data_IF_472886863700
#
_entry.id   IF_472886863700
#
_cell.length_a   1.000
_cell.length_b   1.000
_cell.length_c   1.000
_cell.angle_alpha   90.00
_cell.angle_beta   90.00
_cell.angle_gamma   90.00
#
_symmetry.space_group_name_H-M   'P 1'
#
loop_
_entity.id
_entity.type
_entity.pdbx_description
1 polymer ?
#
# COMPACT_ATOMS: atom_id res chain seq x y z
N UNK A 1 -22.06 7.79 2.22
CA UNK A 1 -22.01 7.02 0.75
C UNK A 1 -20.60 6.33 1.25
N UNK A 2 -21.34 4.75 1.16
CA UNK A 2 -20.13 4.03 0.96
C UNK A 2 -20.07 3.11 -0.37
N UNK A 3 -19.35 3.97 -1.56
CA UNK A 3 -19.11 2.81 -2.42
C UNK A 3 -18.47 1.67 -2.42
N UNK A 4 -18.72 0.74 -1.77
CA UNK A 4 -18.15 -0.38 -1.65
C UNK A 4 -16.86 -0.63 -3.23
N UNK A 5 -16.19 0.21 -3.11
CA UNK A 5 -14.97 -0.35 -4.30
C UNK A 5 -14.47 -1.40 -3.95
N UNK A 6 -14.22 -2.43 -4.98
CA UNK A 6 -12.78 -3.76 -4.16
C UNK A 6 -11.89 -2.40 -4.75
N UNK A 7 -10.71 -2.36 -3.83
CA UNK A 7 -9.51 -1.98 -3.81
C UNK A 7 -8.45 -2.64 -2.60
N UNK A 8 -7.10 -2.59 -3.26
CA UNK A 8 -6.29 -2.80 -2.13
C UNK A 8 -5.69 -1.58 -1.80
N UNK A 9 -5.70 -1.59 -0.38
CA UNK A 9 -4.93 -0.49 0.17
C UNK A 9 -3.04 -0.95 0.36
N UNK A 10 -2.28 -0.27 0.02
CA UNK A 10 -1.44 -0.77 -0.13
C UNK A 10 -0.28 0.60 0.54
N UNK A 11 0.44 0.37 2.01
CA UNK A 11 0.95 1.01 2.61
C UNK A 11 2.72 1.11 2.27
N UNK A 12 3.16 1.84 2.31
CA UNK A 12 4.40 2.03 1.20
C UNK A 12 5.47 2.64 2.16
N UNK A 13 5.03 3.06 3.83
CA UNK A 13 5.93 3.22 4.50
C UNK A 13 7.22 2.31 4.99
N UNK A 14 8.41 3.05 5.49
CA UNK A 14 9.68 1.83 6.13
C UNK A 14 8.83 1.12 7.47
N UNK A 15 9.36 -0.01 8.05
CA UNK A 15 9.65 -0.62 9.05
C UNK A 15 9.30 0.07 10.43
N UNK A 16 10.01 1.23 10.44
CA UNK A 16 10.41 2.39 11.83
C UNK A 16 9.17 2.72 11.97
N UNK A 17 8.18 3.31 10.96
CA UNK A 17 6.86 3.81 10.62
C UNK A 17 5.53 3.11 10.91
N UNK A 18 5.81 1.59 10.79
CA UNK A 18 4.86 0.87 11.25
C UNK A 18 4.65 0.38 12.48
N UNK A 19 6.17 0.37 13.37
CA UNK A 19 6.29 0.10 14.52
C UNK A 19 5.70 0.82 15.40
N UNK A 20 5.39 2.05 14.79
CA UNK A 20 4.80 3.31 15.55
C UNK A 20 3.52 2.80 15.20
N UNK A 21 2.90 2.36 14.34
CA UNK A 21 1.37 2.19 13.93
C UNK A 21 1.38 1.92 12.38
N UNK A 22 0.56 0.77 12.59
CA UNK A 22 -0.09 -0.04 11.08
C UNK A 22 -1.61 -0.31 11.11
N UNK A 23 -2.16 -0.02 9.46
CA UNK A 23 -3.46 -0.57 9.65
C UNK A 23 -3.87 -2.27 9.54
N UNK A 24 -4.81 -2.33 9.52
CA UNK A 24 -4.57 -4.00 9.80
C UNK A 24 -4.94 -4.88 8.76
N UNK A 25 -5.42 -4.28 7.60
CA UNK A 25 -5.85 -4.98 6.56
C UNK A 25 -5.06 -3.75 5.05
N UNK A 26 -3.65 -4.32 5.06
CA UNK A 26 -3.29 -3.45 4.00
C UNK A 26 -2.19 -4.45 3.31
N UNK A 27 -1.98 -4.10 2.17
CA UNK A 27 -0.65 -4.63 1.37
C UNK A 27 0.76 -4.18 1.97
N UNK A 28 1.74 -4.37 2.68
CA UNK A 28 2.82 -3.38 2.98
C UNK A 28 3.88 -4.57 1.81
N UNK A 29 4.28 -3.26 0.93
CA UNK A 29 5.34 -3.17 0.18
C UNK A 29 6.30 -1.48 0.47
N UNK A 30 7.52 -1.18 1.22
CA UNK A 30 8.14 -0.48 1.51
C UNK A 30 8.64 0.35 -0.33
N UNK A 31 8.38 1.69 -0.25
CA UNK A 31 8.61 2.11 -1.21
C UNK A 31 10.19 1.62 -2.58
N UNK A 32 11.04 1.34 -1.62
CA UNK A 32 12.39 1.09 -2.44
C UNK A 32 12.32 -0.66 -2.94
N UNK A 33 11.18 -1.69 -2.36
CA UNK A 33 11.08 -2.76 -2.75
C UNK A 33 9.78 -3.06 -4.20
N UNK A 34 9.05 -2.09 -4.47
CA UNK A 34 7.97 -1.63 -5.20
C UNK A 34 8.71 -2.12 -6.83
N UNK A 35 9.67 -1.54 -7.32
CA UNK A 35 10.30 -1.84 -8.53
C UNK A 35 10.03 -3.67 -8.55
N UNK A 36 10.64 -3.91 -7.59
CA UNK A 36 11.37 -5.50 -7.66
C UNK A 36 9.74 -6.21 -7.80
N UNK A 37 8.58 -6.21 -7.29
CA UNK A 37 7.71 -6.71 -7.25
C UNK A 37 6.70 -5.99 -8.52
N UNK A 38 6.86 -4.83 -8.98
CA UNK A 38 5.99 -4.55 -10.18
C UNK A 38 5.11 -5.50 -11.11
N UNK A 39 5.96 -6.74 -11.64
CA UNK A 39 5.49 -7.70 -12.20
C UNK A 39 4.18 -8.45 -11.42
N UNK A 40 4.74 -8.74 -10.63
CA UNK A 40 3.38 -9.65 -9.25
C UNK A 40 2.07 -8.51 -9.15
N UNK A 41 2.16 -7.47 -9.09
CA UNK A 41 0.93 -6.65 -8.99
C UNK A 41 -0.10 -7.08 -10.12
N UNK A 42 -1.53 -7.57 -9.41
CA UNK A 42 -2.41 -7.13 -10.74
C UNK A 42 -3.11 -5.67 -11.17
N UNK A 43 -2.43 -5.40 -12.90
CA UNK A 43 -2.57 -4.17 -13.11
C UNK A 43 -4.24 -3.98 -13.13
N UNK A 44 -5.08 -5.01 -13.22
CA UNK A 44 -6.62 -4.67 -13.36
C UNK A 44 -7.09 -4.48 -12.03
N UNK A 45 -6.47 -4.49 -10.92
CA UNK A 45 -7.47 -3.94 -9.54
C UNK A 45 -6.74 -2.61 -9.13
N UNK A 46 -7.44 -1.87 -8.70
CA UNK A 46 -7.39 -0.51 -8.25
C UNK A 46 -6.38 -0.45 -6.52
N UNK A 47 -5.61 -0.22 -7.31
CA UNK A 47 -4.32 -0.20 -5.99
C UNK A 47 -4.40 1.31 -5.49
N UNK A 48 -4.74 1.50 -3.94
CA UNK A 48 -4.64 3.17 -3.42
C UNK A 48 -3.65 3.00 -2.45
N UNK A 49 -2.52 3.88 -2.69
CA UNK A 49 -0.66 3.71 -2.08
C UNK A 49 -1.64 4.59 -0.60
N UNK A 50 -0.68 4.42 0.17
CA UNK A 50 -0.50 5.02 1.70
C UNK A 50 0.98 5.45 1.45
N UNK A 51 1.13 6.70 2.12
CA UNK A 51 2.60 7.22 2.88
C UNK A 51 2.64 7.99 3.75
N UNK A 52 3.81 8.35 4.53
CA UNK A 52 3.25 9.46 5.60
C UNK A 52 2.77 10.80 5.50
N UNK A 53 3.49 11.43 4.04
CA UNK A 53 3.66 12.77 3.88
C UNK A 53 2.28 12.52 2.32
N UNK A 54 2.26 11.68 1.74
CA UNK A 54 1.83 11.94 0.26
C UNK A 54 2.46 12.55 -1.20
N UNK A 55 3.99 12.37 -0.52
CA UNK A 55 5.06 13.15 -1.07
C UNK A 55 6.08 11.89 -1.76
#
# INVERSE_FOLDING_TARGET
MDKNENFILMDVRGKKELDICALKTVLHIPMVYIPKFLTELDKKIRIVVMCHTGV
#
